data_IF_776549978271
#
_entry.id   IF_776549978271
#
_cell.length_a   1.000
_cell.length_b   1.000
_cell.length_c   1.000
_cell.angle_alpha   90.00
_cell.angle_beta   90.00
_cell.angle_gamma   90.00
#
_symmetry.space_group_name_H-M   'P 1'
#
loop_
_entity.id
_entity.type
_entity.pdbx_description
1 polymer ?
#
# COMPACT_ATOMS: atom_id res chain seq x y z
N UNK A 1 -8.08 12.87 -13.65
CA UNK A 1 -8.87 13.51 -13.66
C UNK A 1 -10.67 12.70 -12.83
N UNK A 2 -10.29 11.95 -11.83
CA UNK A 2 -11.34 11.39 -11.48
C UNK A 2 -12.53 12.37 -10.32
N UNK A 3 -11.39 13.56 -9.55
CA UNK A 3 -12.49 14.17 -8.88
C UNK A 3 -13.60 15.03 -9.99
N UNK A 4 -13.41 15.17 -10.57
CA UNK A 4 -14.63 15.47 -11.93
C UNK A 4 -16.05 15.33 -11.65
N UNK A 5 -15.80 13.54 -11.78
CA UNK A 5 -17.05 12.80 -12.63
C UNK A 5 -18.28 12.47 -11.02
N UNK A 6 -17.65 13.28 -9.90
CA UNK A 6 -18.41 12.62 -9.00
C UNK A 6 -18.86 13.81 -7.67
N UNK A 7 -20.06 14.37 -8.00
CA UNK A 7 -20.34 15.05 -6.73
C UNK A 7 -19.67 14.90 -5.11
N UNK A 8 -18.60 15.21 -4.84
CA UNK A 8 -18.20 14.93 -3.47
C UNK A 8 -18.91 15.19 -2.60
N UNK A 9 -19.59 15.27 -1.87
CA UNK A 9 -20.25 15.00 -0.59
C UNK A 9 -19.79 15.38 0.86
N UNK A 10 -20.33 15.83 2.06
CA UNK A 10 -19.90 15.84 3.36
C UNK A 10 -19.56 14.19 3.44
N UNK A 11 -20.90 13.28 3.34
CA UNK A 11 -20.56 12.41 3.81
C UNK A 11 -20.50 11.22 2.96
N UNK A 12 -19.45 11.34 2.01
CA UNK A 12 -18.09 10.80 1.47
C UNK A 12 -17.03 10.29 2.36
N UNK A 13 -16.67 9.19 2.47
CA UNK A 13 -15.56 8.71 2.77
C UNK A 13 -14.61 8.49 1.70
N UNK A 14 -13.66 9.25 1.90
CA UNK A 14 -11.59 9.23 1.18
C UNK A 14 -11.44 8.09 1.85
N UNK A 15 -10.76 6.98 1.02
CA UNK A 15 -9.66 6.54 1.52
C UNK A 15 -8.54 6.39 0.38
N UNK A 16 -7.30 6.91 1.51
CA UNK A 16 -5.90 7.62 0.68
C UNK A 16 -4.76 6.52 0.87
N UNK A 17 -4.59 5.99 -0.38
CA UNK A 17 -3.15 4.83 0.16
C UNK A 17 -2.22 5.15 -1.24
N UNK A 18 -1.07 5.68 -1.11
CA UNK A 18 -0.26 6.37 -2.67
C UNK A 18 1.11 6.00 -1.92
N UNK A 19 1.87 6.38 -3.23
CA UNK A 19 3.18 6.08 -3.08
C UNK A 19 3.97 5.21 -2.72
N UNK A 20 3.30 3.77 -2.30
CA UNK A 20 4.08 2.52 -2.82
C UNK A 20 5.08 2.29 -3.99
N UNK A 21 4.30 2.47 -5.30
CA UNK A 21 4.50 2.02 -6.47
C UNK A 21 5.78 3.21 -6.46
N UNK A 22 5.90 5.02 -6.44
CA UNK A 22 6.86 5.93 -6.91
C UNK A 22 7.95 5.25 -5.93
N UNK A 23 8.12 4.63 -4.93
CA UNK A 23 8.98 3.98 -4.16
C UNK A 23 10.00 2.78 -4.77
N UNK A 24 8.97 2.15 -5.21
CA UNK A 24 8.96 0.92 -6.00
C UNK A 24 9.80 0.90 -7.18
N UNK A 25 9.56 2.07 -7.57
CA UNK A 25 10.26 2.38 -9.33
C UNK A 25 11.57 3.32 -9.20
N UNK A 26 11.53 3.85 -7.80
CA UNK A 26 12.97 4.47 -7.77
C UNK A 26 13.48 3.55 -7.21
N UNK A 27 13.46 2.24 -6.52
CA UNK A 27 14.14 1.26 -5.87
C UNK A 27 15.14 0.26 -7.22
N UNK A 28 13.51 0.68 -8.41
CA UNK A 28 14.24 -0.62 -9.77
C UNK A 28 15.11 0.49 -10.55
N UNK A 29 15.24 1.53 -10.36
CA UNK A 29 15.64 2.68 -11.59
C UNK A 29 17.35 3.52 -10.83
N UNK A 30 17.13 3.68 -9.39
CA UNK A 30 18.47 4.53 -9.18
C UNK A 30 18.43 6.07 -9.40
N UNK A 31 16.81 6.15 -10.06
CA UNK A 31 17.22 7.66 -10.81
C UNK A 31 16.98 9.03 -10.28
N UNK A 32 16.73 8.91 -9.05
CA UNK A 32 16.50 10.27 -8.52
C UNK A 32 16.72 10.65 -7.00
N UNK A 33 17.85 11.78 -6.86
CA UNK A 33 17.66 11.97 -4.91
C UNK A 33 16.96 11.64 -4.51
N UNK A 34 16.77 10.32 -3.27
CA UNK A 34 15.78 9.83 -2.71
C UNK A 34 15.05 11.03 -1.64
N UNK A 35 15.87 12.57 -1.25
CA UNK A 35 14.90 13.47 -0.72
C UNK A 35 14.33 14.13 -1.57
N UNK A 36 14.52 14.48 -2.32
CA UNK A 36 13.65 14.93 -3.96
C UNK A 36 12.44 14.49 -4.39
N UNK A 37 12.95 13.05 -4.24
CA UNK A 37 11.40 11.87 -4.46
C UNK A 37 10.60 11.83 -3.52
N UNK A 38 11.17 11.99 -2.08
CA UNK A 38 9.97 11.81 -1.08
C UNK A 38 8.81 13.72 -0.38
N UNK A 39 9.96 14.70 -1.24
CA UNK A 39 9.64 15.34 -1.11
C UNK A 39 8.11 15.99 -1.93
N UNK A 40 8.42 15.65 -3.44
CA UNK A 40 7.50 15.37 -4.39
C UNK A 40 6.29 14.54 -4.32
N UNK A 41 6.50 13.79 -3.67
CA UNK A 41 5.65 12.64 -3.16
C UNK A 41 4.75 13.24 -2.32
N UNK A 42 5.28 14.15 -1.28
CA UNK A 42 4.51 14.35 -0.21
C UNK A 42 3.57 16.02 -0.37
N UNK A 43 4.24 16.59 -1.78
CA UNK A 43 4.05 17.81 -2.16
C UNK A 43 2.56 17.30 -2.77
N UNK A 44 2.65 15.81 -3.46
CA UNK A 44 1.63 15.81 -4.16
C UNK A 44 0.50 15.53 -3.69
N UNK A 45 1.10 14.37 -2.43
CA UNK A 45 -0.31 14.18 -1.93
C UNK A 45 -1.13 15.46 -1.69
N UNK A 46 0.09 16.10 -0.76
CA UNK A 46 -0.51 17.72 -0.02
C UNK A 46 -1.62 18.14 -1.08
N UNK A 47 -1.05 18.46 -2.20
CA UNK A 47 -2.46 19.00 -3.04
C UNK A 47 -3.49 17.98 -3.74
N UNK A 48 -3.58 16.42 -3.14
CA UNK A 48 -4.75 15.83 -3.60
C UNK A 48 -5.65 15.99 -2.46
N UNK A 49 -5.43 16.21 -1.36
CA UNK A 49 -5.89 16.10 -0.18
C UNK A 49 -6.63 17.50 0.14
N UNK A 50 -5.81 18.84 -0.66
CA UNK A 50 -6.43 20.26 -0.33
C UNK A 50 -7.40 20.23 -1.66
N UNK A 51 -7.27 19.24 -2.71
CA UNK A 51 -8.33 19.20 -3.48
C UNK A 51 -9.37 18.46 -2.98
N UNK A 52 -9.36 17.97 -2.16
CA UNK A 52 -10.45 16.89 -1.54
C UNK A 52 -11.39 17.66 -0.59
N UNK A 53 -10.43 18.20 0.28
CA UNK A 53 -11.11 19.26 1.28
C UNK A 53 -11.64 20.59 0.59
N UNK A 54 -10.85 21.08 -0.40
CA UNK A 54 -11.67 22.57 -0.88
C UNK A 54 -12.86 21.86 -1.65
N UNK A 55 -13.23 20.88 -2.32
CA UNK A 55 -14.26 20.11 -2.53
C UNK A 55 -15.09 19.65 -1.53
N UNK A 56 -15.24 20.20 -0.42
CA UNK A 56 -16.63 19.85 0.89
C UNK A 56 -16.14 18.31 1.07
N UNK A 57 -15.24 17.82 0.82
CA UNK A 57 -14.64 16.20 1.57
C UNK A 57 -14.51 16.45 3.39
N UNK A 58 -15.51 15.71 3.91
CA UNK A 58 -15.09 15.49 5.56
C UNK A 58 -14.78 14.64 6.09
N UNK A 59 -14.44 13.69 5.20
CA UNK A 59 -14.54 12.29 5.75
C UNK A 59 -12.63 11.87 4.71
N UNK A 60 -11.63 12.13 5.27
CA UNK A 60 -10.63 11.52 4.04
C UNK A 60 -9.81 10.85 5.47
N UNK A 61 -9.82 9.61 5.45
CA UNK A 61 -8.74 8.57 5.69
C UNK A 61 -7.59 8.44 4.91
N UNK A 62 -6.33 8.85 5.48
CA UNK A 62 -4.94 8.44 4.64
C UNK A 62 -4.59 6.90 5.29
N UNK A 63 -3.84 6.44 4.73
CA UNK A 63 -2.92 5.18 4.93
C UNK A 63 -1.69 5.73 4.79
N UNK A 64 -0.64 5.62 5.49
CA UNK A 64 1.17 5.66 5.32
C UNK A 64 1.48 4.25 4.49
N UNK A 65 3.06 4.78 4.43
CA UNK A 65 3.88 3.51 3.09
C UNK A 65 3.87 2.41 4.17
N UNK A 66 3.97 1.14 4.11
CA UNK A 66 4.22 -0.11 4.58
C UNK A 66 5.50 -0.12 4.67
N UNK A 67 6.35 -0.74 5.30
CA UNK A 67 7.90 -0.98 5.36
C UNK A 67 8.33 -1.97 3.99
N UNK A 68 8.47 -1.42 2.90
CA UNK A 68 8.56 -2.63 1.98
C UNK A 68 9.95 -2.83 2.04
N UNK A 69 10.61 -2.87 2.97
CA UNK A 69 12.20 -3.76 3.35
C UNK A 69 12.04 -4.80 3.77
N UNK A 70 10.31 -5.08 4.12
CA UNK A 70 9.95 -6.47 4.72
C UNK A 70 9.13 -7.43 4.00
N UNK A 71 8.72 -6.70 2.38
CA UNK A 71 8.22 -7.46 1.54
C UNK A 71 9.21 -8.58 0.81
N UNK A 72 8.61 -9.72 0.43
CA UNK A 72 9.70 -10.84 -0.06
C UNK A 72 10.48 -10.18 -1.23
N UNK A 73 10.13 -9.17 -1.98
CA UNK A 73 10.84 -8.57 -3.07
C UNK A 73 12.17 -7.76 -2.33
N UNK A 74 12.59 -7.25 -1.07
CA UNK A 74 13.81 -6.61 -0.68
C UNK A 74 14.33 -7.30 0.72
N UNK A 75 13.37 -8.20 1.17
CA UNK A 75 13.83 -8.65 2.20
C UNK A 75 15.32 -9.42 2.71
N UNK A 76 15.76 -9.44 1.63
CA UNK A 76 16.98 -9.94 1.60
C UNK A 76 18.34 -9.42 0.40
N UNK A 77 17.61 -7.60 0.43
CA UNK A 77 18.19 -6.93 -0.54
C UNK A 77 17.97 -5.17 0.12
N UNK A 78 19.49 -4.25 -0.24
CA UNK A 78 18.90 -3.09 0.27
C UNK A 78 17.53 -2.55 1.25
N UNK A 79 17.81 -3.64 2.38
CA UNK A 79 16.94 -3.34 3.62
C UNK A 79 16.89 -1.81 4.48
N UNK A 80 18.23 -1.80 4.66
CA UNK A 80 18.37 0.06 5.39
C UNK A 80 17.78 0.91 5.05
N UNK A 81 18.64 0.93 3.27
CA UNK A 81 17.93 2.24 2.62
C UNK A 81 16.25 2.14 2.31
N UNK A 82 16.11 1.36 1.62
CA UNK A 82 14.23 1.45 1.68
C UNK A 82 13.76 1.39 3.13
N UNK A 83 14.55 0.96 4.10
CA UNK A 83 13.81 1.47 5.45
C UNK A 83 13.78 3.08 5.52
N UNK A 84 15.29 3.15 5.32
CA UNK A 84 14.88 5.11 5.48
C UNK A 84 14.51 6.05 4.25
N UNK A 85 13.67 5.31 3.36
CA UNK A 85 13.07 6.68 2.31
C UNK A 85 12.01 6.29 2.96
N UNK A 86 11.29 4.94 3.34
CA UNK A 86 10.29 5.28 4.13
C UNK A 86 9.69 5.43 4.83
N UNK A 87 10.61 5.37 6.02
CA UNK A 87 10.72 6.26 7.35
C UNK A 87 10.64 7.61 7.30
N UNK A 88 11.68 7.99 5.76
CA UNK A 88 11.47 9.72 5.65
C UNK A 88 10.14 10.46 5.47
N UNK A 89 9.43 9.60 4.35
CA UNK A 89 8.13 9.76 3.97
C UNK A 89 7.23 9.53 4.65
N UNK A 90 7.21 8.52 5.62
CA UNK A 90 6.36 8.28 6.59
C UNK A 90 6.01 9.87 7.23
N UNK A 91 7.52 9.66 8.01
CA UNK A 91 7.59 11.25 9.01
C UNK A 91 7.19 12.69 8.20
N UNK A 92 7.39 12.99 7.30
CA UNK A 92 6.87 13.52 7.00
C UNK A 92 5.49 13.50 5.97
N UNK A 93 4.85 12.80 5.95
CA UNK A 93 3.29 12.41 5.94
C UNK A 93 2.84 13.00 7.44
N UNK A 94 3.47 12.43 8.28
CA UNK A 94 2.69 13.06 9.62
C UNK A 94 2.99 14.65 10.09
N UNK A 95 4.28 14.76 9.30
CA UNK A 95 4.06 16.27 9.63
C UNK A 95 2.81 17.17 8.64
N UNK A 96 2.59 16.78 7.53
CA UNK A 96 2.25 17.34 6.59
C UNK A 96 0.61 16.99 7.08
N UNK A 97 0.13 15.82 8.06
CA UNK A 97 -1.20 16.34 8.73
C UNK A 97 -1.45 16.65 9.39
N UNK A 98 -0.12 16.61 10.19
CA UNK A 98 -0.07 17.95 11.80
C UNK A 98 -0.46 19.51 11.56
N UNK A 99 0.35 19.60 10.58
CA UNK A 99 -0.04 21.27 9.49
C UNK A 99 -1.21 21.19 8.96
N UNK A 100 -1.63 20.28 8.49
CA UNK A 100 -3.21 20.14 7.74
C UNK A 100 -4.18 20.05 8.82
N UNK A 101 -4.53 20.36 9.67
CA UNK A 101 -4.66 20.43 11.23
C UNK A 101 -6.67 20.15 10.92
N UNK A 102 -7.19 19.19 10.37
CA UNK A 102 -8.36 19.55 9.64
C UNK A 102 -9.03 18.41 10.40
N UNK A 103 -9.69 18.09 10.98
CA UNK A 103 -11.09 17.53 11.37
C UNK A 103 -11.41 16.55 10.48
N UNK A 104 -11.05 16.76 9.33
CA UNK A 104 -11.49 15.73 7.89
C UNK A 104 -10.57 14.74 7.42
N UNK A 105 -9.05 14.92 8.41
CA UNK A 105 -7.86 14.27 7.36
C UNK A 105 -7.69 13.47 8.49
N UNK A 106 -7.97 12.07 8.77
CA UNK A 106 -6.90 10.73 9.57
C UNK A 106 -6.27 9.97 9.22
N UNK A 107 -5.43 9.80 10.12
CA UNK A 107 -4.05 8.78 9.72
C UNK A 107 -4.33 7.32 10.24
N UNK A 108 -4.39 6.42 9.40
CA UNK A 108 -4.45 4.80 9.76
C UNK A 108 -3.02 4.24 9.42
N UNK A 109 -2.13 4.66 10.15
CA UNK A 109 -1.11 3.75 10.40
C UNK A 109 -0.77 2.20 9.95
N UNK A 110 -0.82 2.58 8.47
CA UNK A 110 -0.66 0.95 8.13
C UNK A 110 0.55 0.33 8.35
N UNK A 111 1.15 0.97 8.23
CA UNK A 111 3.21 0.42 8.29
C UNK A 111 2.90 -0.33 9.80
N UNK A 112 2.55 0.41 11.20
CA UNK A 112 2.59 -0.25 12.36
C UNK A 112 1.31 -1.33 11.86
N UNK A 113 0.30 -1.38 11.55
CA UNK A 113 -0.56 -2.54 11.68
C UNK A 113 -0.32 -4.02 11.01
N UNK A 114 0.48 -3.47 9.74
CA UNK A 114 1.49 -4.53 9.44
C UNK A 114 2.06 -5.21 9.65
N UNK A 115 3.06 -4.78 10.63
CA UNK A 115 4.10 -5.06 11.56
C UNK A 115 3.32 -5.70 12.90
N UNK A 116 2.53 -5.65 13.42
CA UNK A 116 1.70 -6.26 13.69
C UNK A 116 1.09 -7.77 13.60
N UNK A 117 0.58 -7.70 12.37
CA UNK A 117 0.38 -8.84 11.23
C UNK A 117 1.24 -9.87 10.59
N UNK A 118 2.49 -9.11 10.71
CA UNK A 118 3.85 -10.27 10.48
C UNK A 118 3.97 -10.65 12.01
N UNK A 119 4.00 -10.24 13.17
CA UNK A 119 4.18 -10.75 14.53
C UNK A 119 3.32 -11.49 14.65
N UNK A 120 2.19 -11.25 14.37
CA UNK A 120 1.14 -12.73 14.66
C UNK A 120 0.76 -13.11 13.49
N UNK A 121 1.42 -13.63 12.19
CA UNK A 121 2.10 -14.31 11.56
C UNK A 121 3.04 -15.78 11.63
N UNK A 122 4.13 -14.86 12.52
CA UNK A 122 5.34 -15.35 12.76
C UNK A 122 4.84 -16.56 14.40
N UNK A 123 4.00 -15.69 15.11
CA UNK A 123 3.26 -16.60 16.37
C UNK A 123 2.35 -18.17 15.80
N UNK A 124 2.15 -17.94 14.46
CA UNK A 124 0.59 -19.06 13.64
C UNK A 124 1.86 -19.79 12.54
N UNK A 125 2.93 -19.54 12.90
CA UNK A 125 4.01 -20.49 11.52
C UNK A 125 3.57 -20.14 10.59
N UNK A 126 3.20 -18.89 9.76
CA UNK A 126 3.03 -18.18 8.50
C UNK A 126 4.06 -17.66 8.15
N UNK A 127 4.09 -18.30 6.67
CA UNK A 127 5.88 -18.06 6.41
C UNK A 127 5.69 -16.30 6.08
N UNK A 128 5.93 -15.60 6.19
CA UNK A 128 6.34 -14.07 6.02
C UNK A 128 7.40 -13.21 5.33
N UNK A 129 8.43 -14.48 4.54
CA UNK A 129 9.44 -13.85 4.07
C UNK A 129 9.41 -14.63 2.70
N UNK A 130 8.65 -15.72 2.33
CA UNK A 130 8.38 -16.04 0.57
C UNK A 130 7.17 -15.21 0.59
N UNK A 131 7.02 -15.52 -1.11
CA UNK A 131 5.53 -15.09 -2.20
C UNK A 131 5.18 -16.75 -2.00
N UNK A 132 3.84 -16.53 -2.39
CA UNK A 132 3.26 -17.97 -2.99
C UNK A 132 3.20 -17.85 -4.63
N UNK A 133 3.00 -16.76 -5.36
CA UNK A 133 3.11 -16.72 -6.93
C UNK A 133 4.50 -15.91 -7.33
N UNK A 134 4.66 -16.44 -8.47
CA UNK A 134 5.60 -15.36 -9.14
C UNK A 134 4.71 -13.86 -9.41
N UNK A 135 5.59 -13.06 -9.30
CA UNK A 135 4.89 -11.52 -9.95
C UNK A 135 4.43 -11.70 -11.25
N UNK A 136 2.80 -11.71 -11.32
CA UNK A 136 2.19 -12.50 -12.71
C UNK A 136 1.95 -10.77 -12.79
N UNK A 137 2.43 -9.77 -12.56
CA UNK A 137 1.82 -8.85 -13.51
C UNK A 137 2.94 -7.85 -13.70
N UNK A 138 3.85 -8.09 -14.65
CA UNK A 138 4.82 -7.10 -15.36
C UNK A 138 3.34 -6.27 -15.85
N UNK A 139 3.70 -4.93 -16.10
CA UNK A 139 2.80 -4.30 -17.26
C UNK A 139 2.81 -4.95 -18.73
N UNK A 140 3.70 -5.78 -19.08
CA UNK A 140 3.61 -6.38 -20.38
C UNK A 140 2.69 -7.36 -20.24
N UNK A 141 2.28 -8.17 -19.23
CA UNK A 141 1.67 -9.46 -18.76
C UNK A 141 -0.06 -9.21 -18.71
N UNK A 142 -0.38 -8.15 -18.21
CA UNK A 142 -1.63 -6.74 -18.13
C UNK A 142 -2.07 -6.70 -19.38
N UNK A 143 -1.02 -6.48 -20.32
CA UNK A 143 -1.47 -5.60 -21.77
C UNK A 143 -1.75 -7.07 -22.59
N UNK A 144 -0.80 -8.27 -22.23
CA UNK A 144 -0.96 -9.36 -23.07
C UNK A 144 -1.82 -10.57 -22.38
N UNK A 145 -2.03 -10.65 -21.64
CA UNK A 145 -3.55 -11.07 -21.06
C UNK A 145 -4.93 -10.60 -21.64
N UNK A 146 -4.78 -10.74 -22.91
CA UNK A 146 -6.29 -10.96 -23.90
C UNK A 146 -7.35 -11.87 -23.16
N UNK A 147 -6.87 -13.07 -22.22
CA UNK A 147 -8.37 -13.25 -21.21
C UNK A 147 -8.62 -12.77 -20.08
N UNK A 148 -8.13 -11.42 -19.76
CA UNK A 148 -8.80 -10.67 -19.13
C UNK A 148 -10.10 -10.07 -19.56
N UNK A 149 -10.07 -9.67 -20.82
CA UNK A 149 -10.95 -8.93 -21.73
C UNK A 149 -12.20 -9.97 -22.12
N UNK A 150 -11.89 -11.44 -21.84
CA UNK A 150 -12.38 -12.80 -22.34
C UNK A 150 -13.28 -13.47 -21.23
N UNK A 151 -12.36 -13.90 -20.12
CA UNK A 151 -13.00 -14.71 -19.16
C UNK A 151 -12.82 -13.71 -17.66
N UNK A 152 -11.83 -12.54 -17.57
CA UNK A 152 -11.53 -12.04 -16.34
C UNK A 152 -11.19 -12.71 -15.47
N UNK A 153 -10.02 -13.90 -16.02
CA UNK A 153 -9.39 -14.71 -14.90
C UNK A 153 -8.14 -14.57 -14.74
N UNK A 154 -7.20 -14.32 -14.08
CA UNK A 154 -5.64 -14.15 -13.48
C UNK A 154 -5.29 -15.64 -13.71
N UNK A 155 -4.85 -16.39 -14.35
CA UNK A 155 -3.76 -17.48 -14.20
C UNK A 155 -2.54 -17.27 -13.51
N UNK A 156 -2.77 -18.06 -12.19
CA UNK A 156 -1.34 -17.37 -11.24
C UNK A 156 -0.20 -18.54 -11.39
N UNK A 157 0.67 -18.30 -11.78
CA UNK A 157 2.03 -19.42 -11.85
C UNK A 157 2.54 -19.15 -10.39
N UNK A 158 2.81 -20.41 -9.72
CA UNK A 158 3.23 -21.01 -8.12
C UNK A 158 4.58 -21.26 -8.30
N UNK A 159 5.14 -20.67 -7.11
CA UNK A 159 6.57 -21.00 -7.19
C UNK A 159 6.96 -21.90 -6.42
N UNK A 160 8.22 -22.40 -6.94
CA UNK A 160 8.35 -23.65 -5.73
C UNK A 160 7.86 -24.44 -5.38
N UNK A 161 7.16 -25.20 -6.25
CA UNK A 161 6.07 -26.32 -6.19
C UNK A 161 5.00 -25.81 -5.02
N UNK A 162 4.77 -24.91 -4.81
CA UNK A 162 3.59 -24.16 -4.45
C UNK A 162 2.37 -24.59 -4.59
N UNK A 163 1.25 -24.11 -3.99
CA UNK A 163 -0.30 -23.96 -4.41
C UNK A 163 -1.50 -23.08 -3.58
N UNK A 164 -2.71 -23.51 -4.68
CA UNK A 164 -3.50 -22.65 -3.97
C UNK A 164 -3.79 -23.02 -2.22
N UNK A 165 -2.99 -24.35 -1.81
CA UNK A 165 -3.55 -24.66 -0.31
C UNK A 165 -2.50 -24.06 0.63
N UNK A 166 -1.00 -23.15 -0.05
CA UNK A 166 -0.21 -22.14 0.37
C UNK A 166 -0.82 -21.00 0.51
N UNK A 167 -1.89 -20.25 0.22
CA UNK A 167 -2.38 -19.05 0.36
C UNK A 167 -2.66 -18.77 1.82
N UNK A 168 -2.92 -19.28 2.19
CA UNK A 168 -3.44 -19.79 3.76
C UNK A 168 -2.56 -19.63 5.16
N UNK A 169 -1.27 -20.15 4.48
CA UNK A 169 -0.16 -20.36 5.32
C UNK A 169 0.83 -19.19 5.03
N UNK A 170 0.60 -18.20 4.18
CA UNK A 170 1.61 -17.41 3.79
C UNK A 170 1.04 -16.15 4.13
N UNK A 171 1.69 -14.95 4.20
CA UNK A 171 1.60 -13.53 4.68
C UNK A 171 1.56 -13.06 3.10
N UNK A 172 2.67 -13.40 2.25
CA UNK A 172 3.19 -12.76 0.88
C UNK A 172 1.83 -13.46 -0.31
N UNK A 173 1.14 -12.67 -0.79
CA UNK A 173 0.71 -13.33 -2.36
C UNK A 173 1.78 -13.27 -3.49
N UNK A 174 2.49 -12.32 -3.72
CA UNK A 174 3.65 -12.10 -5.00
C UNK A 174 4.70 -11.44 -3.77
N UNK A 175 5.42 -10.53 -4.78
CA UNK A 175 6.98 -10.17 -4.09
C UNK A 175 6.44 -9.13 -3.12
N UNK A 176 5.16 -8.15 -3.62
CA UNK A 176 4.90 -7.19 -2.28
C UNK A 176 3.53 -7.16 -1.98
N UNK A 177 3.03 -8.03 -2.48
CA UNK A 177 1.22 -7.52 -2.05
C UNK A 177 0.74 -9.00 -0.92
N UNK A 178 -0.24 -8.44 -0.02
CA UNK A 178 -0.58 -9.65 0.52
C UNK A 178 -1.64 -10.70 0.39
N UNK A 179 -1.49 -11.51 1.03
CA UNK A 179 -2.61 -12.28 0.43
C UNK A 179 -3.94 -11.85 1.34
N UNK A 180 -4.59 -12.63 0.93
CA UNK A 180 -6.46 -12.03 1.14
C UNK A 180 -6.97 -12.31 2.60
N UNK A 181 -6.05 -13.12 3.29
CA UNK A 181 -6.19 -13.57 4.64
C UNK A 181 -5.81 -11.76 5.66
N UNK A 182 -4.55 -11.75 5.31
CA UNK A 182 -3.76 -10.18 5.51
C UNK A 182 -4.94 -9.05 5.25
N UNK A 183 -5.31 -8.74 4.17
CA UNK A 183 -6.29 -7.64 3.52
C UNK A 183 -7.14 -7.58 4.48
N UNK A 184 -7.98 -8.99 4.85
CA UNK A 184 -9.29 -8.63 5.76
C UNK A 184 -8.95 -8.36 7.08
N UNK A 185 -7.99 -8.71 7.47
CA UNK A 185 -7.11 -7.71 8.94
C UNK A 185 -7.63 -6.47 8.49
N UNK A 186 -6.76 -5.75 7.77
CA UNK A 186 -6.32 -4.40 7.20
C UNK A 186 -7.31 -3.92 7.24
N UNK A 187 -8.80 -4.28 6.58
CA UNK A 187 -10.04 -4.02 6.20
C UNK A 187 -10.70 -3.88 7.54
N UNK A 188 -10.86 -5.04 8.63
CA UNK A 188 -11.24 -4.77 9.45
C UNK A 188 -10.89 -3.83 10.84
N UNK A 189 -9.97 -3.41 10.83
CA UNK A 189 -9.28 -2.88 11.66
C UNK A 189 -8.94 -1.39 10.76
N UNK A 190 -8.78 -1.23 9.69
CA UNK A 190 -9.56 0.66 8.82
C UNK A 190 -11.06 0.69 9.40
N UNK A 191 -11.96 -0.51 9.26
CA UNK A 191 -13.67 -0.80 9.51
C UNK A 191 -13.60 0.39 10.84
N UNK A 192 -13.06 -0.53 11.73
CA UNK A 192 -12.70 -0.24 13.24
C UNK A 192 -12.22 1.02 13.62
N UNK A 193 -11.22 1.31 12.86
CA UNK A 193 -10.98 3.04 12.88
C UNK A 193 -11.96 3.62 12.58
N UNK A 194 -12.64 3.91 11.17
CA UNK A 194 -13.16 4.83 10.96
C UNK A 194 -14.80 4.80 12.04
N UNK A 195 -14.91 3.58 12.26
CA UNK A 195 -16.22 3.47 13.50
C UNK A 195 -16.31 4.29 14.69
N UNK A 196 -14.83 4.61 14.94
CA UNK A 196 -14.24 4.80 16.04
C UNK A 196 -14.39 6.28 16.10
N UNK A 197 -14.11 7.12 15.23
CA UNK A 197 -13.74 8.41 14.65
C UNK A 197 -14.95 9.19 14.85
#
# INVERSE_FOLDING_TARGET
MLLKQHSINKDSLFIVESSNNDIFNQMDNEQTDDNKLVDQLIKTLGSVLDKLINSGSQKILVANVVSLSKTPRFVNYQTAWIKKIVDNYNNQLNNLLKNKKSKYVHLFNLEKELNNYIELANKRGVDTKNAVVHKNLDRVSLLRSLSLFGTGEITMSYINNKSVKDLNNTFFLDDVHTTLWVQNLVGKDMHQFIKNW
#
